data_IF_102722346342
#
_entry.id   IF_102722346342
#
_cell.length_a   1.000
_cell.length_b   1.000
_cell.length_c   1.000
_cell.angle_alpha   90.00
_cell.angle_beta   90.00
_cell.angle_gamma   90.00
#
_symmetry.space_group_name_H-M   'P 1'
#
loop_
_entity.id
_entity.type
_entity.pdbx_description
1 polymer ?
#
# COMPACT_ATOMS: atom_id res chain seq x y z
N UNK A 1 20.70 -30.65 -1.80
CA UNK A 1 20.46 -29.92 -0.25
C UNK A 1 19.80 -28.21 -1.04
N UNK A 2 20.19 -27.69 -1.90
CA UNK A 2 19.89 -26.61 -2.04
C UNK A 2 18.40 -26.76 -2.81
N UNK A 3 18.63 -27.55 -3.98
CA UNK A 3 17.14 -27.68 -4.71
C UNK A 3 15.80 -27.63 -3.86
N UNK A 4 15.60 -28.27 -2.99
CA UNK A 4 15.00 -28.39 -1.57
C UNK A 4 15.05 -27.19 -1.23
N UNK A 5 15.82 -26.34 -1.21
CA UNK A 5 15.82 -24.85 -0.65
C UNK A 5 15.04 -23.95 -1.04
N UNK A 6 15.46 -24.16 -2.50
CA UNK A 6 14.95 -23.31 -3.41
C UNK A 6 12.96 -23.93 -3.85
N UNK A 7 12.70 -24.79 -3.65
CA UNK A 7 11.11 -25.01 -3.84
C UNK A 7 10.56 -24.55 -2.05
N UNK A 8 11.57 -24.76 -1.39
CA UNK A 8 10.77 -24.39 0.11
C UNK A 8 10.96 -22.98 -0.21
N UNK A 9 11.78 -22.40 -0.64
CA UNK A 9 11.51 -20.59 -0.93
C UNK A 9 10.52 -19.86 -1.81
N UNK A 10 10.40 -20.82 -3.11
CA UNK A 10 9.31 -20.62 -3.95
C UNK A 10 8.01 -20.60 -3.46
N UNK A 11 7.68 -22.01 -2.57
CA UNK A 11 6.52 -22.07 -2.23
C UNK A 11 6.26 -20.65 -0.82
N UNK A 12 7.40 -20.59 0.22
CA UNK A 12 7.38 -19.29 1.04
C UNK A 12 6.95 -18.05 0.20
N UNK A 13 7.05 -17.83 -0.89
CA UNK A 13 7.39 -16.73 -1.40
C UNK A 13 6.11 -16.75 -2.52
N UNK A 14 5.36 -18.20 -2.44
CA UNK A 14 4.02 -18.01 -4.06
C UNK A 14 3.26 -17.18 -3.75
N UNK A 15 2.52 -16.66 -2.40
CA UNK A 15 1.54 -15.88 -2.03
C UNK A 15 1.97 -14.50 -2.29
N UNK A 16 2.97 -14.31 -2.04
CA UNK A 16 3.92 -12.82 -2.13
C UNK A 16 3.71 -12.69 -3.63
N UNK A 17 4.38 -13.33 -4.44
CA UNK A 17 4.67 -13.37 -6.48
C UNK A 17 2.84 -12.82 -6.74
N UNK A 18 1.77 -13.76 -6.61
CA UNK A 18 0.54 -13.93 -6.65
C UNK A 18 0.35 -12.02 -6.25
N UNK A 19 0.26 -11.94 -5.00
CA UNK A 19 0.24 -10.39 -5.13
C UNK A 19 0.40 -8.97 -5.49
N UNK A 20 2.22 -9.30 -5.69
CA UNK A 20 2.94 -8.45 -6.97
C UNK A 20 2.55 -8.23 -8.31
N UNK A 21 1.81 -9.75 -8.63
CA UNK A 21 1.76 -9.96 -10.01
C UNK A 21 0.07 -9.08 -10.68
N UNK A 22 -0.81 -9.39 -9.34
CA UNK A 22 -1.96 -8.64 -9.25
C UNK A 22 -1.75 -7.38 -9.30
N UNK A 23 -1.46 -6.90 -8.24
CA UNK A 23 -0.83 -5.35 -8.21
C UNK A 23 -0.28 -4.83 -9.41
N UNK A 24 0.85 -5.18 -9.89
CA UNK A 24 1.40 -4.77 -11.00
C UNK A 24 0.40 -4.59 -12.37
N UNK A 25 -0.22 -5.43 -12.15
CA UNK A 25 -1.53 -5.66 -13.51
C UNK A 25 -2.53 -4.71 -13.27
N UNK A 26 -3.01 -4.42 -12.00
CA UNK A 26 -3.83 -3.73 -11.56
C UNK A 26 -3.15 -2.08 -11.97
N UNK A 27 -1.98 -1.75 -11.71
CA UNK A 27 -1.16 -0.36 -11.60
C UNK A 27 -0.95 -0.79 -13.31
N UNK A 28 -0.64 -1.42 -14.29
CA UNK A 28 -0.88 -1.35 -15.36
C UNK A 28 -2.28 -0.71 -16.34
N UNK A 29 -3.49 -1.21 -16.00
CA UNK A 29 -4.92 -1.02 -16.69
C UNK A 29 -5.24 0.21 -15.98
N UNK A 30 -4.88 0.28 -14.75
CA UNK A 30 -5.86 1.78 -13.86
C UNK A 30 -6.33 2.87 -15.02
N UNK A 31 -6.76 3.03 -15.62
CA UNK A 31 -7.54 4.52 -16.41
C UNK A 31 -6.97 5.94 -15.73
N UNK A 32 -6.68 5.85 -14.57
CA UNK A 32 -6.04 7.10 -13.99
C UNK A 32 -5.49 6.95 -12.56
N UNK A 33 -4.88 7.52 -12.03
CA UNK A 33 -3.92 8.32 -10.96
C UNK A 33 -5.00 8.44 -9.54
N UNK A 34 -6.32 9.08 -10.10
CA UNK A 34 -7.45 9.59 -9.26
C UNK A 34 -8.08 8.08 -9.48
N UNK A 35 -8.15 7.61 -7.65
CA UNK A 35 -8.87 6.85 -7.39
C UNK A 35 -10.52 7.10 -7.08
N UNK A 36 -11.14 6.05 -7.47
CA UNK A 36 -13.00 6.21 -7.59
C UNK A 36 -13.05 6.35 -6.11
N UNK A 37 -13.73 7.67 -5.30
CA UNK A 37 -14.11 7.83 -4.37
C UNK A 37 -15.92 7.37 -4.31
N UNK A 38 -15.98 6.35 -4.60
CA UNK A 38 -17.37 6.35 -4.33
C UNK A 38 -17.92 5.60 -2.70
N UNK A 39 -18.66 6.45 -2.09
CA UNK A 39 -18.69 6.57 -0.63
C UNK A 39 -20.08 5.08 -0.71
N UNK A 40 -19.23 4.10 -0.12
CA UNK A 40 -20.18 2.73 0.10
C UNK A 40 -20.85 2.63 1.86
N UNK A 41 -20.48 3.59 2.33
CA UNK A 41 -21.53 3.86 3.56
C UNK A 41 -21.75 5.45 4.29
N UNK A 42 -22.59 6.07 4.41
CA UNK A 42 -22.38 7.27 5.07
C UNK A 42 -23.04 7.82 6.30
N UNK A 43 -22.42 7.61 6.92
CA UNK A 43 -23.35 8.11 8.70
C UNK A 43 -22.99 9.40 9.44
N UNK A 44 -23.44 9.98 10.37
CA UNK A 44 -23.62 10.80 11.15
C UNK A 44 -23.37 10.92 12.21
N UNK A 45 -22.71 11.30 13.20
CA UNK A 45 -22.36 11.36 14.58
C UNK A 45 -22.62 12.64 15.02
N UNK A 46 -22.69 12.89 15.96
CA UNK A 46 -22.87 14.10 16.61
C UNK A 46 -21.85 14.38 17.31
N UNK A 47 -21.50 15.91 16.98
CA UNK A 47 -19.85 16.41 17.52
C UNK A 47 -19.61 17.54 17.48
N UNK A 48 -19.41 18.06 18.83
CA UNK A 48 -19.42 19.72 18.97
C UNK A 48 -17.59 20.09 19.16
N UNK A 49 -17.72 20.98 18.50
CA UNK A 49 -16.10 21.50 17.86
C UNK A 49 -16.54 23.09 18.91
N UNK A 50 -15.35 23.29 19.95
CA UNK A 50 -15.40 24.24 20.88
C UNK A 50 -14.71 25.34 20.49
N UNK A 51 -15.09 26.76 20.61
CA UNK A 51 -14.61 27.77 20.49
C UNK A 51 -13.35 27.95 20.31
N UNK A 52 -13.00 28.46 19.54
CA UNK A 52 -11.24 28.90 19.68
C UNK A 52 -10.20 27.24 19.51
N UNK A 53 -11.10 26.04 19.57
CA UNK A 53 -10.59 24.91 18.61
C UNK A 53 -9.54 25.07 17.89
N UNK A 54 -8.36 24.83 17.38
CA UNK A 54 -7.63 24.85 16.36
C UNK A 54 -7.93 23.09 15.41
N UNK A 55 -7.74 23.22 13.74
CA UNK A 55 -7.77 22.31 13.43
C UNK A 55 -7.30 21.43 13.10
N UNK A 56 -6.37 21.17 14.13
CA UNK A 56 -5.50 19.85 14.78
C UNK A 56 -6.27 19.37 15.65
N UNK A 57 -6.10 19.81 16.84
CA UNK A 57 -7.03 19.50 17.94
C UNK A 57 -8.66 19.29 17.88
N UNK A 58 -9.15 19.22 16.56
CA UNK A 58 -10.39 18.74 16.30
C UNK A 58 -9.78 17.51 15.49
N UNK A 59 -8.99 17.67 14.66
CA UNK A 59 -8.76 16.10 14.18
C UNK A 59 -8.12 15.11 14.73
N UNK A 60 -7.30 15.71 15.84
CA UNK A 60 -7.23 14.57 16.74
C UNK A 60 -8.46 13.64 18.20
N UNK A 61 -9.53 14.92 18.30
CA UNK A 61 -10.73 14.45 18.95
C UNK A 61 -11.42 13.55 17.41
N UNK A 62 -11.57 13.83 17.09
CA UNK A 62 -12.17 13.32 15.55
C UNK A 62 -11.92 11.79 15.23
N UNK A 63 -10.16 11.50 15.23
CA UNK A 63 -9.81 10.60 15.31
C UNK A 63 -9.90 9.24 16.74
N UNK A 64 -9.47 9.85 17.56
CA UNK A 64 -10.46 9.36 19.18
C UNK A 64 -11.89 9.18 18.95
N UNK A 65 -12.61 10.09 18.77
CA UNK A 65 -13.60 9.30 18.70
C UNK A 65 -14.02 8.25 17.37
N UNK A 66 -13.40 8.25 16.49
CA UNK A 66 -13.90 7.49 15.34
C UNK A 66 -13.16 6.25 15.75
N UNK A 67 -11.55 6.29 15.72
CA UNK A 67 -10.67 5.01 15.51
C UNK A 67 -11.05 4.11 14.55
N UNK A 68 -10.45 4.51 13.47
CA UNK A 68 -10.27 4.20 12.48
C UNK A 68 -9.89 3.35 12.51
N UNK A 69 -10.52 1.94 11.71
CA UNK A 69 -9.51 0.97 12.09
C UNK A 69 -8.27 0.43 10.94
N UNK A 70 -6.90 0.52 11.22
CA UNK A 70 -5.83 0.33 10.42
C UNK A 70 -5.75 1.83 9.51
N UNK A 71 -6.01 3.02 10.56
CA UNK A 71 -5.24 4.82 9.72
C UNK A 71 -4.31 4.90 10.62
N UNK A 72 -3.81 5.73 10.47
CA UNK A 72 -2.86 7.00 11.09
C UNK A 72 -3.44 8.02 11.59
N UNK A 73 -3.42 9.11 12.52
CA UNK A 73 -4.07 10.47 12.72
C UNK A 73 -3.61 11.00 11.17
N UNK A 74 -4.57 12.12 10.92
CA UNK A 74 -3.99 12.93 9.88
C UNK A 74 -2.97 14.06 10.29
N UNK A 75 -1.83 14.27 9.48
CA UNK A 75 -0.73 14.81 9.35
C UNK A 75 -1.15 16.58 9.17
N UNK A 76 -0.90 17.10 10.26
CA UNK A 76 -1.19 18.54 9.94
C UNK A 76 -0.84 19.32 8.45
N UNK A 77 -0.04 18.99 7.75
CA UNK A 77 0.24 18.97 6.30
C UNK A 77 -0.83 18.81 5.58
N UNK A 78 -1.51 17.94 6.05
CA UNK A 78 -3.07 17.72 5.40
C UNK A 78 -4.37 17.98 5.22
N UNK A 79 -4.69 18.65 6.73
CA UNK A 79 -5.67 19.34 6.59
C UNK A 79 -6.20 20.15 6.15
N UNK A 80 -7.59 20.40 5.48
CA UNK A 80 -7.80 20.68 4.66
C UNK A 80 -9.67 21.34 4.80
N UNK A 81 -9.70 22.19 3.88
CA UNK A 81 -10.68 22.92 3.95
C UNK A 81 -12.03 22.35 2.49
N UNK A 82 -13.22 22.45 2.77
CA UNK A 82 -14.03 21.63 1.61
C UNK A 82 -14.25 23.64 1.16
N UNK A 83 -14.99 23.47 0.00
CA UNK A 83 -15.06 24.84 -0.94
C UNK A 83 -16.11 25.51 0.19
N UNK A 84 -17.15 24.91 1.30
CA UNK A 84 -18.06 25.65 2.08
C UNK A 84 -17.61 25.96 3.18
N UNK A 85 -16.25 25.48 3.44
CA UNK A 85 -15.46 25.95 5.05
C UNK A 85 -15.01 24.89 6.19
N UNK A 86 -15.85 24.11 5.19
CA UNK A 86 -16.27 22.69 6.39
C UNK A 86 -14.50 22.04 6.74
N UNK A 87 -14.02 21.60 8.08
CA UNK A 87 -13.09 20.75 8.09
C UNK A 87 -12.87 19.20 7.51
N UNK A 88 -12.10 19.20 6.54
CA UNK A 88 -12.31 17.88 6.04
C UNK A 88 -11.24 16.73 6.48
N UNK A 89 -11.33 15.72 6.75
CA UNK A 89 -10.14 15.08 7.13
C UNK A 89 -10.35 13.27 6.50
N UNK A 90 -9.02 13.30 5.53
CA UNK A 90 -9.19 12.00 5.23
C UNK A 90 -7.92 10.92 5.84
N UNK A 91 -8.42 9.79 6.67
CA UNK A 91 -7.98 9.34 7.33
C UNK A 91 -7.86 7.62 6.60
N UNK A 92 -6.75 7.69 5.85
CA UNK A 92 -6.28 7.04 5.25
C UNK A 92 -5.70 5.36 5.60
N UNK A 93 -6.39 4.51 4.87
CA UNK A 93 -6.26 2.83 5.48
C UNK A 93 -6.05 2.20 3.99
N UNK A 94 -5.37 1.08 4.45
CA UNK A 94 -4.68 -0.11 3.42
C UNK A 94 -6.08 -0.24 2.13
N UNK A 95 -7.19 -0.33 2.45
CA UNK A 95 -8.29 -0.81 2.03
C UNK A 95 -9.48 0.40 1.78
N UNK A 96 -9.17 1.52 1.83
CA UNK A 96 -9.75 2.31 1.31
C UNK A 96 -9.35 3.85 2.79
N UNK A 97 -10.59 4.76 2.42
CA UNK A 97 -10.79 6.08 3.08
C UNK A 97 -11.86 6.21 4.25
N UNK A 98 -11.80 6.48 5.34
CA UNK A 98 -12.96 7.34 5.99
C UNK A 98 -12.42 8.60 5.76
N UNK A 99 -13.43 9.19 4.88
CA UNK A 99 -13.03 10.36 4.77
C UNK A 99 -14.52 11.54 5.73
N UNK A 100 -13.91 12.49 6.28
CA UNK A 100 -15.06 12.75 7.79
C UNK A 100 -14.81 14.20 7.23
N UNK A 101 -16.12 14.82 7.23
CA UNK A 101 -16.31 16.62 7.28
C UNK A 101 -17.47 16.79 8.21
N UNK A 102 -16.46 17.81 9.18
CA UNK A 102 -16.68 18.45 10.10
C UNK A 102 -17.86 19.69 10.46
N UNK A 103 -18.98 18.83 10.38
CA UNK A 103 -20.40 20.53 10.06
C UNK A 103 -20.20 20.95 11.61
N UNK A 104 -19.71 21.84 11.63
CA UNK A 104 -19.55 23.18 12.66
C UNK A 104 -20.95 23.67 12.88
N UNK A 105 -21.77 24.37 12.06
CA UNK A 105 -23.00 24.91 12.51
C UNK A 105 -24.04 24.05 12.37
N UNK A 106 -23.71 22.29 12.47
CA UNK A 106 -24.62 21.31 12.66
C UNK A 106 -24.24 20.53 13.79
N UNK A 107 -22.95 21.23 14.68
CA UNK A 107 -23.17 20.29 15.64
C UNK A 107 -22.82 18.47 15.24
N UNK A 108 -22.32 18.19 14.08
CA UNK A 108 -22.04 16.78 13.67
C UNK A 108 -21.15 16.69 12.83
N UNK A 109 -20.52 15.49 12.46
CA UNK A 109 -19.61 15.02 11.33
C UNK A 109 -20.23 13.99 11.09
N UNK A 110 -19.81 14.84 9.61
CA UNK A 110 -20.43 13.72 8.49
C UNK A 110 -19.40 12.76 8.31
N UNK A 111 -19.01 11.05 8.37
CA UNK A 111 -18.53 10.22 7.84
C UNK A 111 -18.81 9.04 6.71
N UNK A 112 -17.97 9.35 5.90
CA UNK A 112 -17.86 8.46 4.34
C UNK A 112 -16.93 7.96 4.17
N UNK A 113 -17.37 6.25 4.22
CA UNK A 113 -16.52 5.08 4.20
C UNK A 113 -16.42 4.77 2.75
N UNK A 114 -15.04 5.09 2.05
CA UNK A 114 -15.00 4.60 1.09
C UNK A 114 -13.91 3.81 1.17
N UNK A 115 -14.43 2.58 0.16
CA UNK A 115 -13.59 1.32 0.10
C UNK A 115 -12.74 1.21 -1.14
N UNK A 116 -12.04 0.25 -1.01
CA UNK A 116 -11.17 0.29 -2.29
C UNK A 116 -11.58 -1.25 -2.59
N UNK A 117 -11.51 -1.35 -4.14
CA UNK A 117 -11.95 -3.03 -4.88
C UNK A 117 -10.66 -3.45 -4.43
N UNK A 118 -10.87 -4.84 -4.13
CA UNK A 118 -10.13 -5.79 -4.30
C UNK A 118 -8.56 -5.94 -4.87
N UNK A 119 -8.54 -5.50 -6.14
CA UNK A 119 -7.69 -5.22 -6.88
C UNK A 119 -6.38 -3.76 -5.95
N UNK A 120 -7.46 -2.58 -6.05
CA UNK A 120 -6.85 -1.69 -5.07
C UNK A 120 -6.22 -1.89 -4.03
N UNK A 121 -7.13 -2.50 -3.01
CA UNK A 121 -6.20 -3.15 -1.90
C UNK A 121 -5.31 -3.56 -2.02
N UNK A 122 -5.03 -5.01 -2.79
CA UNK A 122 -3.78 -5.62 -3.31
C UNK A 122 -2.77 -4.64 -3.89
N UNK A 123 -3.02 -3.71 -3.96
CA UNK A 123 -2.42 -2.71 -4.80
C UNK A 123 -1.76 -1.72 -3.63
N UNK A 124 -2.20 -1.72 -2.90
CA UNK A 124 -1.94 -0.93 -1.62
C UNK A 124 -1.39 -1.88 -0.88
N UNK A 125 -1.77 -2.69 -0.47
CA UNK A 125 -1.30 -4.00 0.51
C UNK A 125 0.59 -4.14 -0.13
N UNK A 126 0.56 -4.36 -1.32
CA UNK A 126 1.96 -4.74 -1.36
C UNK A 126 2.93 -3.79 -1.27
N UNK A 127 2.83 -2.84 -0.95
CA UNK A 127 3.52 -1.34 -1.24
C UNK A 127 4.05 -1.13 0.26
N UNK A 128 3.30 -1.94 1.21
CA UNK A 128 3.41 -1.61 2.93
C UNK A 128 5.02 -1.83 3.16
N UNK A 129 5.56 -1.03 3.78
CA UNK A 129 7.09 -1.22 4.18
C UNK A 129 7.31 -1.12 5.50
N UNK A 130 7.83 -1.45 6.17
CA UNK A 130 7.88 -1.08 7.37
C UNK A 130 8.59 0.10 8.06
N UNK A 131 8.93 0.99 7.40
CA UNK A 131 9.73 2.25 7.99
C UNK A 131 8.58 3.49 7.54
N UNK A 132 7.26 3.28 7.74
CA UNK A 132 6.50 3.89 7.92
C UNK A 132 6.38 3.99 9.77
N UNK A 133 6.43 4.53 10.24
CA UNK A 133 6.00 5.13 11.60
C UNK A 133 4.72 5.70 11.76
N UNK A 134 4.27 5.32 12.64
CA UNK A 134 2.99 5.28 13.67
C UNK A 134 1.60 4.37 12.66
N UNK A 135 2.27 3.26 11.75
CA UNK A 135 1.80 2.33 11.29
C UNK A 135 1.40 1.50 12.13
N UNK A 136 0.10 1.06 12.29
CA UNK A 136 -0.71 -0.23 13.25
C UNK A 136 0.01 -1.39 13.46
N UNK A 137 0.17 -2.26 14.28
CA UNK A 137 0.57 -2.79 14.69
C UNK A 137 0.54 -4.17 13.64
N UNK A 138 -1.23 -4.56 13.16
CA UNK A 138 -0.98 -5.80 12.19
C UNK A 138 -0.58 -5.13 10.65
N UNK A 139 -0.64 -3.99 10.66
CA UNK A 139 0.29 -3.58 9.16
C UNK A 139 1.84 -3.42 9.23
N UNK A 140 2.10 -3.25 10.55
CA UNK A 140 3.72 -3.60 10.58
C UNK A 140 4.06 -4.86 10.21
N UNK A 141 3.39 -6.07 10.84
CA UNK A 141 3.31 -7.15 11.01
C UNK A 141 3.71 -7.57 9.77
N UNK A 142 2.13 -7.39 8.98
CA UNK A 142 2.22 -6.98 7.63
C UNK A 142 3.43 -7.07 6.00
N UNK A 143 3.49 -5.48 6.88
CA UNK A 143 5.00 -5.02 6.25
C UNK A 143 6.63 -5.87 6.51
N UNK A 144 6.90 -6.31 7.79
CA UNK A 144 7.80 -7.02 8.11
C UNK A 144 7.54 -8.49 7.27
N UNK A 145 6.50 -8.98 7.11
CA UNK A 145 6.23 -10.29 6.24
C UNK A 145 6.64 -9.96 4.54
N UNK A 146 6.50 -8.84 4.60
CA UNK A 146 6.48 -8.42 3.00
C UNK A 146 8.15 -7.89 3.02
N UNK A 147 8.78 -7.41 3.49
CA UNK A 147 9.85 -7.45 3.45
C UNK A 147 10.67 -8.80 3.26
N UNK A 148 10.30 -10.00 4.37
CA UNK A 148 10.50 -11.34 4.33
C UNK A 148 10.38 -11.99 3.36
N UNK A 149 10.17 -11.69 2.30
CA UNK A 149 8.85 -12.29 1.36
C UNK A 149 10.26 -12.07 0.39
N UNK A 150 10.14 -10.42 0.02
CA UNK A 150 11.04 -10.10 -0.91
C UNK A 150 12.96 -10.44 -0.71
N UNK A 151 13.39 -10.72 0.56
CA UNK A 151 14.32 -11.37 0.57
C UNK A 151 14.35 -12.67 0.20
N UNK A 152 13.00 -13.82 0.89
CA UNK A 152 12.88 -14.76 0.01
C UNK A 152 12.77 -14.69 -1.49
N UNK A 153 12.57 -14.10 -2.42
CA UNK A 153 12.28 -13.98 -3.50
C UNK A 153 14.02 -13.49 -3.72
N UNK A 154 14.63 -12.69 -3.73
CA UNK A 154 15.66 -12.84 -3.97
C UNK A 154 16.88 -13.96 -4.00
N UNK A 155 16.42 -14.44 -2.75
CA UNK A 155 16.91 -15.89 -2.29
C UNK A 155 16.63 -17.16 -3.34
N UNK A 156 15.31 -17.12 -3.77
CA UNK A 156 14.65 -17.56 -4.73
C UNK A 156 15.26 -17.95 -6.21
N UNK A 157 15.41 -16.51 -6.50
CA UNK A 157 15.73 -16.02 -7.71
C UNK A 157 17.48 -16.24 -8.20
N UNK A 158 18.46 -16.25 -6.97
CA UNK A 158 19.89 -16.72 -7.02
C UNK A 158 19.84 -17.87 -7.10
N UNK A 159 19.06 -18.76 -6.07
CA UNK A 159 19.10 -20.04 -6.36
C UNK A 159 18.83 -20.95 -7.53
N UNK A 160 17.60 -20.32 -8.26
CA UNK A 160 17.39 -20.55 -9.38
C UNK A 160 18.37 -20.74 -10.50
N UNK A 161 18.92 -19.21 -10.91
CA UNK A 161 20.30 -19.25 -11.56
C UNK A 161 21.65 -20.18 -11.15
N UNK A 162 21.78 -19.96 -10.13
CA UNK A 162 22.73 -21.36 -9.50
C UNK A 162 22.46 -23.02 -9.99
N UNK A 163 21.19 -23.11 -9.82
CA UNK A 163 20.82 -24.33 -10.43
C UNK A 163 20.89 -24.62 -11.77
N UNK A 164 20.24 -23.89 -12.73
CA UNK A 164 20.38 -23.33 -14.30
C UNK A 164 21.99 -23.61 -14.47
N UNK A 165 22.74 -22.65 -13.94
CA UNK A 165 24.40 -22.97 -14.00
C UNK A 165 25.02 -23.85 -13.88
N UNK A 166 24.42 -24.70 -12.54
CA UNK A 166 24.84 -26.11 -12.44
C UNK A 166 24.37 -27.16 -12.98
N UNK A 167 23.26 -26.99 -13.75
CA UNK A 167 22.62 -27.89 -14.54
C UNK A 167 23.74 -27.91 -15.78
N UNK A 168 24.65 -27.61 -16.07
CA UNK A 168 25.29 -26.83 -17.31
C UNK A 168 24.56 -26.94 -18.57
N UNK A 169 23.74 -25.74 -18.93
CA UNK A 169 22.44 -25.46 -19.27
C UNK A 169 23.04 -25.71 -20.92
N UNK A 170 22.72 -26.58 -22.01
CA UNK A 170 23.09 -25.96 -23.29
C UNK A 170 21.51 -25.40 -24.00
N UNK A 171 21.23 -24.71 -23.56
CA UNK A 171 19.71 -24.03 -24.08
C UNK A 171 20.28 -22.00 -24.19
N UNK A 172 21.04 -22.12 -25.65
CA UNK A 172 21.19 -21.04 -25.65
C UNK A 172 20.45 -19.52 -25.56
N UNK A 173 18.92 -20.00 -25.74
CA UNK A 173 17.68 -18.88 -25.60
C UNK A 173 18.12 -18.42 -23.60
N UNK A 174 18.46 -19.58 -22.87
CA UNK A 174 18.32 -19.03 -21.51
C UNK A 174 19.35 -17.75 -21.46
N UNK A 175 20.08 -18.08 -22.03
CA UNK A 175 21.77 -16.96 -21.72
C UNK A 175 21.35 -15.91 -22.66
N UNK A 176 20.97 -15.81 -23.75
CA UNK A 176 20.26 -14.60 -24.49
C UNK A 176 19.19 -14.04 -23.80
N UNK A 177 18.34 -14.57 -22.47
CA UNK A 177 17.15 -13.75 -22.32
C UNK A 177 18.00 -13.31 -20.98
N UNK A 178 19.00 -13.91 -20.37
CA UNK A 178 19.62 -13.23 -19.21
C UNK A 178 20.59 -11.89 -19.74
N UNK A 179 21.60 -12.29 -20.57
CA UNK A 179 22.47 -11.15 -21.13
C UNK A 179 21.23 -9.81 -21.53
N UNK A 180 20.48 -10.11 -22.39
CA UNK A 180 19.12 -9.19 -22.97
C UNK A 180 18.74 -8.72 -21.55
N UNK A 181 18.14 -9.39 -20.96
CA UNK A 181 17.23 -8.81 -19.72
C UNK A 181 18.52 -7.98 -18.68
N UNK A 182 19.87 -8.38 -18.67
CA UNK A 182 20.69 -7.30 -17.71
C UNK A 182 20.84 -6.19 -18.61
N UNK A 183 21.21 -6.37 -19.92
CA UNK A 183 21.74 -5.08 -20.78
C UNK A 183 20.85 -4.32 -20.94
N UNK A 184 19.56 -4.69 -20.86
CA UNK A 184 18.17 -3.59 -20.77
C UNK A 184 17.72 -2.85 -19.79
N UNK A 185 17.95 -3.75 -18.38
CA UNK A 185 18.31 -2.79 -16.72
C UNK A 185 19.67 -2.28 -16.97
N UNK A 186 20.66 -1.83 -17.60
CA UNK A 186 22.14 -1.51 -17.42
C UNK A 186 21.41 -0.30 -18.49
N UNK A 187 21.09 -0.53 -19.61
CA UNK A 187 21.03 0.51 -20.50
C UNK A 187 20.13 1.60 -19.89
N UNK A 188 18.53 0.94 -18.95
CA UNK A 188 17.75 2.15 -18.57
C UNK A 188 18.18 2.43 -17.46
N UNK A 189 18.93 1.71 -16.30
CA UNK A 189 19.64 2.91 -14.98
C UNK A 189 20.35 3.59 -15.34
N UNK A 190 21.13 3.53 -16.69
CA UNK A 190 21.99 4.62 -17.06
C UNK A 190 21.49 6.12 -17.50
N UNK A 191 20.42 5.84 -17.88
CA UNK A 191 19.37 7.10 -18.32
C UNK A 191 19.26 8.15 -16.83
N UNK A 192 19.06 6.83 -15.99
CA UNK A 192 18.54 7.96 -14.57
C UNK A 192 19.74 8.15 -13.93
N UNK A 193 21.08 7.77 -14.30
CA UNK A 193 22.50 8.33 -13.32
C UNK A 193 22.76 9.90 -14.25
#
# INVERSE_FOLDING_TARGET
MIRRLHICAGLLVFSQLLVYGIAGLVATVQPSLKRPKVPREVRYIPFVVAAGETDKSVAARVYETLKPPLSRPVPDWFLRHTPEGHLLLDFYNINGIYSVVVLRGEQRIKVDHIRNSTALFLEDIHAATPGENGAPDLLRAWAIWNEAGMWGLLFFCLTGVYLWLTSRPRLPWAWMLLAGSSAAFAAFWSVFR
#
